data_IF_602756246739
#
_entry.id   IF_602756246739
#
_cell.length_a   1.000
_cell.length_b   1.000
_cell.length_c   1.000
_cell.angle_alpha   90.00
_cell.angle_beta   90.00
_cell.angle_gamma   90.00
#
_symmetry.space_group_name_H-M   'P 1'
#
loop_
_entity.id
_entity.type
_entity.pdbx_description
1 polymer ?
#
# COMPACT_ATOMS: atom_id res chain seq x y z
N UNK A 1 17.21 14.47 -3.26
CA UNK A 1 15.44 14.07 -3.10
C UNK A 1 14.97 15.03 -3.87
N UNK A 2 13.77 14.34 -4.16
CA UNK A 2 12.63 15.25 -4.87
C UNK A 2 12.60 16.75 -3.95
N UNK A 3 11.52 17.33 -4.49
CA UNK A 3 11.62 18.47 -3.16
C UNK A 3 10.38 18.07 -2.83
N UNK A 4 9.56 17.33 -2.82
CA UNK A 4 8.11 16.84 -2.47
C UNK A 4 8.55 16.10 -1.23
N UNK A 5 9.97 15.43 -1.07
CA UNK A 5 10.44 14.67 -0.06
C UNK A 5 11.29 15.23 1.21
N UNK A 6 11.16 16.53 1.10
CA UNK A 6 11.47 17.69 2.14
C UNK A 6 11.31 17.44 3.15
N UNK A 7 10.42 17.18 3.33
CA UNK A 7 9.24 16.69 4.68
C UNK A 7 9.78 15.24 5.34
N UNK A 8 10.28 14.13 4.61
CA UNK A 8 10.63 13.39 4.99
C UNK A 8 11.49 13.24 6.11
N UNK A 9 11.07 12.67 7.18
CA UNK A 9 12.37 12.31 8.14
C UNK A 9 12.73 10.84 8.09
N UNK A 10 14.37 11.01 8.30
CA UNK A 10 14.61 9.49 8.68
C UNK A 10 15.79 9.42 9.62
N UNK A 11 15.44 8.72 10.33
CA UNK A 11 16.26 8.78 11.68
C UNK A 11 16.64 7.12 11.92
N UNK A 12 17.88 7.69 12.75
CA UNK A 12 18.67 6.02 12.78
C UNK A 12 18.31 5.17 14.45
N UNK A 13 17.46 5.95 15.16
CA UNK A 13 17.11 5.98 16.35
C UNK A 13 16.13 4.83 16.01
N UNK A 14 15.17 4.11 16.72
CA UNK A 14 13.33 3.38 16.89
C UNK A 14 12.59 4.23 17.28
N UNK A 15 11.53 4.23 16.68
CA UNK A 15 10.06 4.80 16.85
C UNK A 15 10.17 5.09 18.36
N UNK A 16 10.35 4.36 19.33
CA UNK A 16 9.73 4.35 20.97
C UNK A 16 10.98 5.30 21.61
N UNK A 17 12.05 5.47 20.99
CA UNK A 17 12.90 6.73 21.31
C UNK A 17 12.99 8.19 20.58
N UNK A 18 12.35 8.24 19.90
CA UNK A 18 11.99 9.97 19.50
C UNK A 18 10.83 10.53 20.55
N UNK A 19 11.55 11.58 20.91
CA UNK A 19 11.19 12.62 21.84
C UNK A 19 9.31 12.91 21.28
N UNK A 20 8.44 12.98 22.44
CA UNK A 20 7.19 13.27 22.19
C UNK A 20 6.45 11.99 22.18
N UNK A 21 6.92 10.84 21.33
CA UNK A 21 5.94 9.62 21.14
C UNK A 21 5.54 8.96 22.31
N UNK A 22 4.44 8.51 22.61
CA UNK A 22 3.63 7.88 23.41
C UNK A 22 3.43 6.34 22.78
N UNK A 23 4.27 5.50 22.72
CA UNK A 23 3.57 4.46 22.60
C UNK A 23 2.38 4.04 21.96
N UNK A 24 1.35 4.16 23.11
CA UNK A 24 0.01 4.11 22.84
C UNK A 24 -0.69 4.79 22.10
N UNK A 25 -0.14 5.82 21.26
CA UNK A 25 -0.78 6.37 20.26
C UNK A 25 -0.20 6.00 18.93
N UNK A 26 0.30 5.07 18.90
CA UNK A 26 1.16 4.00 17.86
C UNK A 26 0.06 3.17 17.35
N UNK A 27 -0.11 2.72 16.27
CA UNK A 27 -0.93 1.57 15.59
C UNK A 27 0.03 0.72 15.11
N UNK A 28 0.31 -0.55 15.32
CA UNK A 28 1.27 -1.59 14.23
C UNK A 28 -0.11 -1.76 12.64
N UNK A 29 0.61 -1.77 11.98
CA UNK A 29 -0.72 -2.24 10.58
C UNK A 29 0.09 -3.60 10.34
N UNK A 30 -0.52 -5.12 10.89
CA UNK A 30 -0.37 -6.02 10.88
C UNK A 30 -1.00 -7.32 10.34
N UNK A 31 -0.96 -7.79 9.35
CA UNK A 31 -1.83 -8.67 8.48
C UNK A 31 -2.47 -9.89 9.29
N UNK A 32 -1.65 -10.36 11.10
CA UNK A 32 -1.76 -11.04 11.80
C UNK A 32 -2.94 -10.26 12.81
N UNK A 33 -3.30 -9.01 12.86
CA UNK A 33 -3.64 -8.32 13.55
C UNK A 33 -5.05 -8.62 13.77
N UNK A 34 -6.16 -9.10 15.05
CA UNK A 34 -7.17 -9.72 15.01
C UNK A 34 -8.15 -8.34 14.25
N UNK A 35 -8.33 -7.46 14.88
CA UNK A 35 -9.61 -6.26 14.37
C UNK A 35 -8.76 -5.56 12.86
N UNK A 36 -10.13 -5.74 11.91
CA UNK A 36 -9.75 -4.50 10.86
C UNK A 36 -9.13 -3.16 11.45
N UNK A 37 -8.48 -2.11 10.79
CA UNK A 37 -8.42 -1.16 10.87
C UNK A 37 -9.61 -0.28 10.51
N UNK A 38 -10.17 1.22 11.30
CA UNK A 38 -11.33 1.48 11.21
C UNK A 38 -11.56 2.83 11.17
N UNK A 39 -12.03 3.94 11.01
CA UNK A 39 -12.06 5.38 10.76
C UNK A 39 -12.50 5.76 12.42
N UNK A 40 -12.82 5.27 13.34
CA UNK A 40 -12.53 5.51 14.70
C UNK A 40 -11.17 5.79 15.12
N UNK A 41 -10.26 4.87 14.49
CA UNK A 41 -8.84 4.98 14.97
C UNK A 41 -7.96 6.20 15.60
N UNK A 42 -8.38 6.89 14.52
CA UNK A 42 -8.03 8.02 14.31
C UNK A 42 -7.89 8.84 15.27
N UNK A 43 -8.92 8.50 16.39
CA UNK A 43 -9.27 9.75 17.64
C UNK A 43 -8.35 8.64 18.91
N UNK A 44 -7.84 7.54 18.87
CA UNK A 44 -6.84 6.85 19.30
C UNK A 44 -5.50 7.14 18.95
N UNK A 45 -5.11 6.99 17.58
CA UNK A 45 -3.76 6.73 17.09
C UNK A 45 -3.42 8.31 16.05
N UNK A 46 -2.25 8.34 17.07
CA UNK A 46 -1.39 9.44 16.26
C UNK A 46 -0.43 9.07 14.78
N UNK A 47 0.12 7.64 15.34
CA UNK A 47 1.32 7.07 14.23
C UNK A 47 0.46 5.78 13.64
N UNK A 48 0.99 5.43 12.90
CA UNK A 48 0.56 3.92 11.67
C UNK A 48 2.10 3.52 11.39
N UNK A 49 2.31 2.70 12.47
CA UNK A 49 3.40 1.88 11.79
C UNK A 49 3.89 0.65 10.79
N UNK A 50 4.10 0.68 9.67
CA UNK A 50 4.05 -0.23 8.64
C UNK A 50 5.18 -1.13 9.00
N UNK A 51 4.70 -2.33 9.34
CA UNK A 51 6.05 -3.47 9.16
C UNK A 51 6.26 -3.39 7.67
N UNK A 52 7.47 -4.65 7.23
CA UNK A 52 7.61 -5.15 6.42
C UNK A 52 8.63 -4.56 5.38
N UNK A 53 9.65 -4.77 5.14
CA UNK A 53 10.43 -4.55 3.68
C UNK A 53 10.25 -5.75 2.93
N UNK A 54 9.41 -4.85 1.85
CA UNK A 54 8.86 -5.78 0.17
C UNK A 54 8.43 -6.96 0.00
N UNK A 55 7.64 -6.90 -0.44
CA UNK A 55 6.32 -8.07 0.01
C UNK A 55 7.09 -9.21 -1.28
N UNK A 56 7.11 -10.32 -0.10
CA UNK A 56 7.02 -11.84 -0.55
C UNK A 56 5.67 -12.48 -0.89
N UNK A 57 5.84 -12.77 -1.74
CA UNK A 57 4.49 -13.58 -2.25
C UNK A 57 5.07 -15.72 -2.56
N UNK A 58 4.98 -16.29 -1.17
CA UNK A 58 3.36 -15.65 -0.10
C UNK A 58 4.64 -15.17 1.03
N UNK A 59 4.02 -14.05 2.20
CA UNK A 59 4.17 -13.47 3.40
C UNK A 59 5.46 -13.93 4.16
N UNK A 60 6.18 -13.33 4.00
CA UNK A 60 6.99 -14.49 5.21
C UNK A 60 7.54 -13.40 6.37
N UNK A 61 6.49 -12.82 7.24
CA UNK A 61 5.72 -12.21 8.59
C UNK A 61 7.07 -11.83 9.57
N UNK A 62 7.56 -10.71 8.11
CA UNK A 62 8.50 -10.05 9.45
C UNK A 62 8.37 -8.72 9.91
N UNK A 63 6.73 -8.48 10.07
CA UNK A 63 6.39 -8.07 11.18
C UNK A 63 6.18 -8.23 12.54
N UNK A 64 6.39 -9.37 12.36
CA UNK A 64 6.31 -10.61 13.99
C UNK A 64 7.49 -10.10 14.92
N UNK A 65 8.46 -9.17 14.34
CA UNK A 65 9.46 -8.75 15.12
C UNK A 65 8.83 -7.31 16.32
N UNK A 66 8.33 -6.21 15.16
CA UNK A 66 7.55 -5.49 15.91
C UNK A 66 6.32 -5.79 16.39
N UNK A 67 5.67 -6.50 16.36
CA UNK A 67 4.78 -7.76 17.55
C UNK A 67 4.92 -7.46 18.96
N UNK A 68 6.31 -7.58 19.17
CA UNK A 68 6.63 -8.28 20.23
C UNK A 68 7.35 -7.02 21.38
N UNK A 69 7.08 -6.01 20.68
CA UNK A 69 6.91 -4.76 21.29
C UNK A 69 5.53 -4.20 22.04
N UNK A 70 4.73 -4.62 21.93
CA UNK A 70 3.31 -4.38 22.39
C UNK A 70 2.76 -3.75 21.82
N UNK A 71 2.87 -3.12 20.73
CA UNK A 71 1.97 -2.00 19.86
C UNK A 71 0.56 -2.69 19.68
N UNK A 72 -0.27 -1.91 19.44
CA UNK A 72 -1.66 -2.05 19.05
C UNK A 72 -1.65 -2.60 17.67
N UNK A 73 -2.62 -3.89 17.05
CA UNK A 73 -2.33 -4.21 15.91
C UNK A 73 -3.66 -3.66 15.45
N UNK A 74 -3.61 -3.43 14.23
CA UNK A 74 -5.05 -3.50 13.36
C UNK A 74 -4.47 -4.20 11.64
N UNK A 75 -5.18 -4.90 11.16
CA UNK A 75 -5.21 -5.21 10.01
C UNK A 75 -6.16 -3.95 9.05
N UNK A 76 -5.21 -4.69 7.67
CA UNK A 76 -5.57 -3.88 6.35
C UNK A 76 -6.53 -4.45 5.99
N UNK A 77 -6.79 -5.83 6.10
CA UNK A 77 -7.88 -6.78 5.55
C UNK A 77 -6.71 -7.94 5.12
N UNK A 78 -7.24 -9.37 4.55
CA UNK A 78 -6.60 -10.50 4.35
C UNK A 78 -5.72 -10.72 3.12
N UNK A 79 -5.68 -9.87 1.98
CA UNK A 79 -5.17 -9.23 1.05
C UNK A 79 -3.62 -8.56 0.92
N UNK A 80 -2.56 -8.92 0.81
CA UNK A 80 -1.29 -8.31 1.04
C UNK A 80 -1.40 -7.27 -0.17
N UNK A 81 -0.89 -6.04 0.78
CA UNK A 81 -1.01 -4.57 -0.25
C UNK A 81 0.60 -4.87 -0.25
N UNK A 82 1.00 -3.55 -1.06
CA UNK A 82 2.40 -2.69 -1.10
C UNK A 82 2.52 -2.10 0.17
N UNK A 83 3.64 -1.41 0.54
CA UNK A 83 3.68 -0.71 1.12
C UNK A 83 3.18 0.75 0.92
N UNK A 84 2.61 1.43 0.04
CA UNK A 84 2.40 2.42 -0.63
C UNK A 84 1.06 2.46 -1.21
N UNK A 85 0.43 1.29 -1.23
CA UNK A 85 -0.85 1.00 -1.17
C UNK A 85 -1.64 0.99 0.34
N UNK A 86 -0.63 0.25 1.20
CA UNK A 86 -0.96 -0.04 2.25
C UNK A 86 -1.27 1.90 3.19
N UNK A 87 -0.24 2.42 2.94
CA UNK A 87 -0.26 3.90 3.14
C UNK A 87 -1.33 4.37 2.89
N UNK A 88 -2.03 4.51 1.62
CA UNK A 88 -3.08 5.21 1.25
C UNK A 88 -4.62 4.69 1.64
N UNK A 89 -4.35 3.51 2.01
CA UNK A 89 -5.80 2.62 2.26
C UNK A 89 -5.70 3.54 3.62
N UNK A 90 -4.43 3.33 5.06
CA UNK A 90 -4.66 3.66 6.22
C UNK A 90 -5.40 5.44 5.99
N UNK A 91 -4.79 6.34 5.37
CA UNK A 91 -5.09 7.52 4.77
C UNK A 91 -6.39 7.49 4.46
N UNK A 92 -7.15 6.63 3.50
CA UNK A 92 -8.52 6.67 3.35
C UNK A 92 -9.58 6.30 4.21
N UNK A 93 -8.88 5.80 5.27
CA UNK A 93 -9.78 5.34 6.38
C UNK A 93 -9.86 6.12 7.72
N UNK A 94 -8.66 6.43 8.14
CA UNK A 94 -8.31 7.22 8.96
C UNK A 94 -9.11 8.61 8.75
N UNK A 95 -8.33 9.31 8.02
CA UNK A 95 -7.95 10.76 7.92
C UNK A 95 -9.61 10.73 6.77
N UNK A 96 -10.15 10.20 5.94
CA UNK A 96 -10.75 10.01 4.79
C UNK A 96 -12.67 9.83 5.37
N UNK A 97 -12.13 9.04 6.70
CA UNK A 97 -13.17 8.11 7.07
C UNK A 97 -14.02 7.51 6.24
N UNK A 98 -13.54 6.47 5.59
CA UNK A 98 -13.80 5.56 4.57
C UNK A 98 -14.18 4.43 5.57
N UNK A 99 -15.01 3.22 5.86
CA UNK A 99 -14.65 1.99 6.57
C UNK A 99 -13.99 1.32 5.11
N UNK A 100 -13.02 -0.02 5.65
CA UNK A 100 -12.32 -0.60 5.18
C UNK A 100 -12.51 -1.16 4.11
N UNK A 101 -13.67 -1.54 4.09
CA UNK A 101 -14.32 -2.69 3.39
C UNK A 101 -15.39 -1.65 1.96
N UNK A 102 -15.19 -0.41 2.63
CA UNK A 102 -16.20 0.47 0.96
C UNK A 102 -14.42 0.82 0.38
N UNK A 103 -13.54 0.47 0.65
CA UNK A 103 -12.40 1.12 -0.54
C UNK A 103 -12.57 0.78 -1.53
N UNK A 104 -12.62 1.27 -2.50
CA UNK A 104 -12.44 0.39 -4.17
C UNK A 104 -11.58 0.19 -4.50
N UNK A 105 -11.55 -1.71 -4.10
CA UNK A 105 -10.19 -1.97 -4.37
C UNK A 105 -10.13 -2.87 -5.71
N UNK A 106 -8.88 -3.41 -6.02
CA UNK A 106 -8.99 -4.14 -7.39
C UNK A 106 -7.40 -5.00 -6.85
N UNK A 107 -8.06 -6.73 -7.00
CA UNK A 107 -7.08 -7.35 -6.29
C UNK A 107 -6.43 -8.19 -7.80
N UNK A 108 -5.35 -8.52 -7.44
CA UNK A 108 -4.54 -9.09 -8.64
C UNK A 108 -4.43 -8.55 -10.29
N UNK A 109 -4.46 -7.12 -10.32
CA UNK A 109 -4.57 -6.39 -11.33
C UNK A 109 -3.29 -7.13 -12.37
N UNK A 110 -4.30 -7.95 -13.43
CA UNK A 110 -3.32 -7.98 -15.33
C UNK A 110 -2.79 -6.23 -15.50
N UNK A 111 -1.15 -5.83 -15.88
CA UNK A 111 -0.98 -4.70 -16.49
C UNK A 111 -0.68 -5.96 -17.50
N UNK A 112 -1.24 -4.98 -18.77
CA UNK A 112 -1.24 -4.63 -20.21
C UNK A 112 0.01 -4.21 -20.87
N UNK A 113 1.17 -4.67 -21.35
CA UNK A 113 2.30 -3.49 -22.12
C UNK A 113 2.27 -3.73 -23.63
N UNK A 114 1.48 -4.82 -23.96
CA UNK A 114 1.43 -5.29 -25.56
C UNK A 114 0.23 -6.80 -25.35
N UNK A 115 -0.13 -6.82 -26.48
CA UNK A 115 -1.22 -7.74 -26.68
C UNK A 115 -0.54 -9.10 -26.87
N UNK A 116 0.90 -9.20 -26.37
CA UNK A 116 1.69 -10.14 -26.11
C UNK A 116 2.04 -10.35 -24.75
N UNK A 117 1.88 -8.86 -23.79
CA UNK A 117 3.22 -8.88 -22.76
C UNK A 117 2.01 -7.97 -21.82
N UNK A 118 1.87 -9.12 -20.55
CA UNK A 118 1.36 -8.52 -19.26
C UNK A 118 2.01 -8.87 -18.10
N UNK A 119 1.77 -8.52 -17.37
CA UNK A 119 2.47 -8.93 -15.90
C UNK A 119 0.92 -8.71 -14.95
N UNK A 120 1.33 -10.01 -13.95
CA UNK A 120 0.39 -9.90 -12.72
C UNK A 120 0.86 -9.91 -11.49
N UNK A 121 -0.14 -8.85 -10.90
CA UNK A 121 0.73 -8.27 -9.65
C UNK A 121 0.04 -8.54 -8.66
N UNK A 122 0.44 -9.57 -7.84
CA UNK A 122 -0.14 -10.49 -6.89
C UNK A 122 -0.79 -9.98 -5.76
N UNK A 123 -1.16 -8.70 -5.40
CA UNK A 123 -1.27 -7.33 -4.65
C UNK A 123 -2.66 -7.12 -4.57
N UNK A 124 -3.33 -6.83 -3.57
CA UNK A 124 -4.42 -5.74 -3.28
C UNK A 124 -4.01 -4.24 -4.07
N UNK A 125 -4.56 -3.72 -5.01
CA UNK A 125 -4.18 -1.81 -4.77
C UNK A 125 -5.74 -1.31 -5.10
N UNK A 126 -5.57 0.53 -4.52
CA UNK A 126 -6.74 0.80 -4.48
C UNK A 126 -7.11 1.24 -6.07
N UNK A 127 -8.69 0.93 -6.66
CA UNK A 127 -8.81 1.20 -7.78
C UNK A 127 -9.23 2.53 -8.48
N UNK A 128 -8.99 3.45 -8.93
CA UNK A 128 -9.16 4.81 -9.42
C UNK A 128 -9.97 4.06 -11.17
N UNK A 129 -10.93 4.82 -11.02
CA UNK A 129 -11.40 5.32 -12.33
C UNK A 129 -10.64 6.15 -13.41
N UNK A 130 -10.80 5.29 -14.34
CA UNK A 130 -10.35 6.54 -15.41
C UNK A 130 -11.55 6.31 -17.03
N UNK A 131 -11.80 8.00 -17.46
CA UNK A 131 -12.71 7.69 -18.56
C UNK A 131 -11.53 7.89 -19.52
N UNK A 132 -11.49 7.04 -20.61
CA UNK A 132 -10.67 6.69 -21.55
C UNK A 132 -11.14 6.81 -23.16
N UNK A 133 -11.23 7.33 -23.72
CA UNK A 133 -11.34 7.34 -25.37
C UNK A 133 -10.85 6.51 -26.43
N UNK A 134 -11.44 5.79 -26.71
CA UNK A 134 -10.77 4.55 -27.82
C UNK A 134 -10.38 5.20 -28.82
N UNK A 135 -9.53 4.45 -30.02
CA UNK A 135 -9.70 5.40 -31.03
C UNK A 135 -10.63 5.32 -32.08
N UNK A 136 -11.51 4.23 -31.82
CA UNK A 136 -12.69 4.45 -32.47
C UNK A 136 -13.84 5.85 -32.07
N UNK A 137 -13.51 6.31 -30.90
CA UNK A 137 -14.49 7.31 -30.50
C UNK A 137 -15.12 7.07 -29.32
N UNK A 138 -15.14 6.08 -29.34
CA UNK A 138 -16.11 5.72 -28.05
C UNK A 138 -15.46 5.72 -26.31
N UNK A 139 -16.29 6.02 -25.32
CA UNK A 139 -15.88 6.78 -24.28
C UNK A 139 -16.02 5.63 -23.66
N UNK A 140 -14.95 4.87 -22.61
CA UNK A 140 -14.95 3.81 -21.72
C UNK A 140 -14.30 4.30 -20.75
N UNK A 141 -15.30 3.68 -19.32
CA UNK A 141 -15.04 3.98 -17.90
C UNK A 141 -13.83 2.67 -17.93
N UNK A 142 -12.59 2.45 -17.26
CA UNK A 142 -11.77 1.51 -16.82
C UNK A 142 -11.38 1.78 -15.62
N UNK A 143 -11.59 0.63 -14.83
CA UNK A 143 -10.53 0.47 -13.34
C UNK A 143 -9.09 0.29 -13.64
N UNK A 144 -8.19 0.97 -12.80
CA UNK A 144 -7.12 0.97 -13.17
C UNK A 144 -6.56 1.00 -11.47
N UNK A 145 -5.33 0.03 -11.25
CA UNK A 145 -4.55 0.27 -9.79
C UNK A 145 -4.09 1.76 -10.00
N UNK A 146 -4.36 2.29 -8.73
CA UNK A 146 -3.35 3.25 -7.83
C UNK A 146 -2.12 3.34 -7.84
N UNK A 147 -0.93 3.04 -8.55
CA UNK A 147 -0.09 3.22 -8.56
C UNK A 147 1.15 4.20 -8.45
N UNK A 148 2.30 4.90 -7.71
CA UNK A 148 3.42 5.48 -7.70
C UNK A 148 3.97 6.03 -9.04
N UNK A 149 3.94 7.21 -9.11
CA UNK A 149 4.73 7.64 -10.46
C UNK A 149 5.87 7.20 -11.03
N UNK A 150 6.20 6.49 -12.04
CA UNK A 150 7.35 5.49 -12.92
C UNK A 150 7.16 4.32 -12.48
N UNK A 151 6.08 3.54 -11.46
CA UNK A 151 6.11 2.16 -11.45
C UNK A 151 5.72 1.78 -12.29
N UNK A 152 4.97 2.06 -13.69
CA UNK A 152 4.48 1.28 -15.04
C UNK A 152 5.56 1.59 -15.95
N UNK A 153 6.28 2.73 -15.68
CA UNK A 153 7.99 2.55 -16.84
C UNK A 153 8.44 1.30 -16.16
N UNK A 154 8.89 1.35 -15.09
CA UNK A 154 9.49 0.39 -14.47
C UNK A 154 9.48 -1.08 -14.25
N UNK A 155 8.15 -1.28 -14.38
CA UNK A 155 7.36 -3.07 -14.46
C UNK A 155 7.79 -3.03 -16.18
N UNK A 156 7.35 -2.31 -17.16
CA UNK A 156 7.65 -2.27 -18.70
C UNK A 156 8.84 -2.23 -18.91
N UNK A 157 10.05 -1.79 -18.31
CA UNK A 157 10.77 -1.92 -18.49
C UNK A 157 12.45 -3.04 -17.89
N UNK A 158 11.23 -3.61 -17.17
CA UNK A 158 11.57 -5.21 -16.43
C UNK A 158 11.08 -6.30 -17.84
N UNK A 159 10.14 -5.91 -17.95
CA UNK A 159 9.70 -7.39 -18.56
C UNK A 159 10.40 -6.59 -20.63
N UNK A 160 10.36 -5.75 -20.78
CA UNK A 160 12.00 -5.50 -21.81
C UNK A 160 12.99 -6.16 -21.60
N UNK A 161 13.61 -6.70 -20.51
CA UNK A 161 14.99 -7.13 -20.11
C UNK A 161 14.70 -8.25 -21.21
N UNK A 162 15.62 -8.81 -21.81
CA UNK A 162 15.53 -9.86 -22.29
C UNK A 162 16.17 -11.27 -20.92
N UNK A 163 15.09 -12.48 -20.95
CA UNK A 163 15.96 -13.18 -20.33
C UNK A 163 17.19 -14.06 -20.79
N UNK A 164 17.99 -13.68 -20.27
CA UNK A 164 19.55 -14.65 -20.99
C UNK A 164 19.31 -15.87 -20.21
N UNK A 165 19.36 -17.33 -20.92
CA UNK A 165 19.36 -17.84 -20.51
C UNK A 165 20.66 -19.06 -20.99
#
# INVERSE_FOLDING_TARGET
>A
MPDELKQAHCHKEDVLSLPGIDPKEICLLDPSAKEPLKPEDADTFKYFLFGGILGDDPPRDRTKELRKLGFVGRHLGPIQMSTDTAVNVTKRVVVDKVPLDEVPYIDSPEVYFSKHESVNLPYRYIAETKTITTKDGETKTIRKPLMPPGMLELIKKDNDRTLDF
#
